data_IF_782781503243
#
_entry.id   IF_782781503243
#
_cell.length_a   1.000
_cell.length_b   1.000
_cell.length_c   1.000
_cell.angle_alpha   90.00
_cell.angle_beta   90.00
_cell.angle_gamma   90.00
#
_symmetry.space_group_name_H-M   'P 1'
#
loop_
_entity.id
_entity.type
_entity.pdbx_description
1 polymer ?
#
# COMPACT_ATOMS: atom_id res chain seq x y z
N UNK A 1 -15.19 -22.87 0.82
CA UNK A 1 -15.15 -21.57 1.02
C UNK A 1 -14.86 -20.98 -0.80
N UNK A 2 -16.15 -19.95 -0.92
CA UNK A 2 -15.92 -19.16 -1.80
C UNK A 2 -14.77 -18.22 -2.11
N UNK A 3 -14.33 -17.96 -3.38
CA UNK A 3 -12.57 -17.24 -3.56
C UNK A 3 -13.68 -15.79 -4.60
N UNK A 4 -13.83 -14.87 -2.84
CA UNK A 4 -13.97 -13.84 -3.19
C UNK A 4 -12.38 -13.20 -3.56
N UNK A 5 -12.15 -12.93 -4.82
CA UNK A 5 -10.86 -12.60 -4.59
C UNK A 5 -10.15 -11.88 -4.06
N UNK A 6 -8.94 -12.20 -3.31
CA UNK A 6 -8.14 -11.50 -2.52
C UNK A 6 -7.84 -10.48 -2.96
N UNK A 7 -7.92 -9.40 -2.49
CA UNK A 7 -8.13 -7.60 -2.75
C UNK A 7 -7.17 -7.36 -1.29
N UNK A 8 -6.09 -6.34 -1.67
CA UNK A 8 -4.57 -5.69 -1.14
C UNK A 8 -4.80 -4.38 -1.66
N UNK A 9 -4.75 -3.10 -0.62
CA UNK A 9 -4.59 -1.83 -1.36
C UNK A 9 -2.89 -1.43 -1.25
N UNK A 10 -2.57 -1.18 -2.43
CA UNK A 10 -1.27 -0.64 -2.29
C UNK A 10 -1.56 1.15 -2.00
N UNK A 11 -0.96 1.48 -0.59
CA UNK A 11 -1.61 2.84 -0.01
C UNK A 11 0.20 3.54 -1.09
N UNK A 12 -0.27 4.07 -2.38
CA UNK A 12 0.93 4.87 -2.94
C UNK A 12 -0.50 5.55 -4.43
N UNK A 13 -0.32 6.46 -4.43
CA UNK A 13 -0.57 6.93 -6.30
C UNK A 13 0.55 6.68 -7.45
N UNK A 14 1.51 5.77 -7.08
CA UNK A 14 2.90 6.46 -7.57
C UNK A 14 2.26 4.40 -8.58
N UNK A 15 2.36 5.29 -9.49
CA UNK A 15 1.70 4.32 -10.88
C UNK A 15 3.09 2.99 -11.38
N UNK A 16 4.07 3.78 -10.96
CA UNK A 16 4.93 2.55 -11.34
C UNK A 16 5.25 1.77 -10.35
N UNK A 17 4.84 1.76 -9.00
CA UNK A 17 5.37 0.99 -7.79
C UNK A 17 3.91 0.16 -7.95
N UNK A 18 2.57 0.49 -8.17
CA UNK A 18 1.65 -0.26 -8.62
C UNK A 18 1.68 -1.06 -9.87
N UNK A 19 2.17 -0.87 -10.63
CA UNK A 19 2.65 -1.74 -11.85
C UNK A 19 3.67 -2.87 -11.52
N UNK A 20 4.56 -2.75 -10.50
CA UNK A 20 5.57 -3.46 -10.04
C UNK A 20 4.91 -4.43 -9.39
N UNK A 21 4.25 -3.91 -8.13
CA UNK A 21 3.64 -4.82 -6.98
C UNK A 21 2.85 -5.67 -7.83
N UNK A 22 1.54 -5.18 -8.54
CA UNK A 22 0.98 -6.39 -9.92
C UNK A 22 1.76 -7.05 -10.10
N UNK A 23 2.52 -7.35 -10.93
CA UNK A 23 3.58 -8.02 -11.73
C UNK A 23 4.12 -8.98 -10.79
N UNK A 24 4.72 -8.55 -9.25
CA UNK A 24 4.69 -9.47 -8.21
C UNK A 24 4.42 -10.49 -8.03
N UNK A 25 2.64 -10.08 -7.89
CA UNK A 25 1.87 -10.97 -7.09
C UNK A 25 0.90 -11.53 -8.14
N UNK A 26 0.87 -11.13 -9.40
CA UNK A 26 0.53 -11.87 -10.62
C UNK A 26 1.52 -13.48 -10.62
N UNK A 27 2.96 -13.51 -10.09
CA UNK A 27 3.17 -14.87 -10.20
C UNK A 27 3.20 -15.34 -8.95
N UNK A 28 3.55 -14.86 -7.71
CA UNK A 28 3.83 -15.38 -6.30
C UNK A 28 2.52 -15.63 -5.47
N UNK A 29 1.32 -14.76 -6.12
CA UNK A 29 0.30 -15.24 -5.71
C UNK A 29 -1.25 -14.76 -6.10
N UNK A 30 -1.50 -15.85 -7.14
CA UNK A 30 -2.13 -15.57 -8.37
C UNK A 30 -3.50 -15.67 -7.58
N UNK A 31 -4.40 -14.69 -8.25
CA UNK A 31 -6.24 -14.25 -8.20
C UNK A 31 -5.94 -13.22 -6.62
N UNK A 32 -4.78 -12.89 -6.49
CA UNK A 32 -4.57 -11.34 -5.38
C UNK A 32 -4.62 -10.19 -6.73
N UNK A 33 -5.91 -9.67 -6.17
CA UNK A 33 -6.22 -7.93 -6.66
C UNK A 33 -5.52 -7.21 -6.41
N UNK A 34 -4.70 -5.98 -6.37
CA UNK A 34 -3.77 -5.10 -6.72
C UNK A 34 -4.13 -3.52 -6.82
N UNK A 35 -5.04 -3.00 -5.53
CA UNK A 35 -5.74 -1.76 -5.51
C UNK A 35 -5.38 -0.59 -5.23
N UNK A 36 -4.79 0.49 -6.66
CA UNK A 36 -4.43 1.48 -5.83
C UNK A 36 -4.77 2.84 -5.12
N UNK A 37 -4.46 3.94 -4.76
CA UNK A 37 -5.16 4.91 -3.76
C UNK A 37 -6.34 5.32 -4.56
N UNK A 38 -6.20 5.43 -5.65
CA UNK A 38 -7.25 5.49 -6.78
C UNK A 38 -8.54 4.71 -6.73
N UNK A 39 -8.11 3.42 -6.68
CA UNK A 39 -9.09 2.47 -6.98
C UNK A 39 -10.15 1.93 -6.01
N UNK A 40 -10.03 3.19 -4.50
CA UNK A 40 -10.82 2.85 -3.29
C UNK A 40 -12.00 3.99 -2.82
N UNK A 41 -12.68 4.52 -2.05
CA UNK A 41 -12.88 5.60 -1.75
C UNK A 41 -12.55 6.40 -1.11
N UNK A 42 -11.93 8.02 -1.51
CA UNK A 42 -11.28 8.79 -1.13
C UNK A 42 -11.20 9.05 0.22
N UNK A 43 -9.92 9.48 1.13
CA UNK A 43 -9.96 9.92 2.49
C UNK A 43 -8.38 10.31 2.90
N UNK A 44 -8.27 11.02 3.80
CA UNK A 44 -7.20 12.03 4.48
C UNK A 44 -5.85 11.30 4.12
N UNK A 45 -5.14 11.85 3.13
CA UNK A 45 -3.81 10.91 3.69
C UNK A 45 -2.73 11.18 5.29
N UNK A 46 -2.50 10.39 6.02
CA UNK A 46 -2.43 10.44 7.04
C UNK A 46 -1.30 11.51 7.13
N UNK A 47 -0.42 12.09 8.17
CA UNK A 47 0.37 12.44 8.58
C UNK A 47 1.97 11.63 8.60
N UNK A 48 2.98 11.84 7.85
CA UNK A 48 4.07 11.00 8.37
C UNK A 48 4.98 11.62 9.65
N UNK A 49 4.66 10.97 10.62
CA UNK A 49 5.37 12.35 12.08
C UNK A 49 6.15 11.02 12.47
N UNK A 50 6.57 10.06 11.63
CA UNK A 50 7.44 8.57 12.59
C UNK A 50 8.60 9.00 12.45
N UNK A 51 10.42 9.04 12.58
CA UNK A 51 11.40 9.52 12.54
C UNK A 51 12.06 8.32 11.69
N UNK A 52 11.10 7.21 11.49
CA UNK A 52 11.57 6.25 10.62
C UNK A 52 11.26 5.54 9.29
N UNK A 53 11.45 4.86 7.97
CA UNK A 53 10.72 4.95 7.11
C UNK A 53 9.77 3.78 7.12
N UNK A 54 10.12 2.62 8.02
CA UNK A 54 9.55 1.60 8.61
C UNK A 54 8.07 2.14 9.20
N UNK A 55 8.39 2.96 10.10
CA UNK A 55 7.21 4.09 10.69
C UNK A 55 5.85 4.65 10.01
N UNK A 56 6.82 5.53 8.78
CA UNK A 56 5.87 6.02 7.99
C UNK A 56 4.86 5.32 7.21
N UNK A 57 6.05 4.56 6.64
CA UNK A 57 5.25 2.81 5.76
C UNK A 57 4.33 2.30 6.45
N UNK A 58 4.36 2.17 7.86
CA UNK A 58 3.03 1.55 8.94
C UNK A 58 2.04 2.48 9.31
N UNK A 59 2.29 3.75 9.36
CA UNK A 59 1.30 4.46 9.00
C UNK A 59 -0.13 5.03 8.24
N UNK A 60 0.77 4.86 6.81
CA UNK A 60 0.14 4.81 5.14
C UNK A 60 -0.26 3.34 5.30
N UNK A 61 -0.23 2.48 5.61
CA UNK A 61 -0.73 1.10 5.53
C UNK A 61 -1.91 1.07 6.77
N UNK A 62 -1.58 1.13 8.08
CA UNK A 62 -2.80 1.54 8.72
C UNK A 62 -3.97 2.58 8.62
N UNK A 63 -3.51 3.18 7.72
CA UNK A 63 -4.78 4.33 7.15
C UNK A 63 -5.10 4.04 6.24
N UNK A 64 -4.78 3.64 5.12
CA UNK A 64 -5.66 2.86 4.54
C UNK A 64 -6.22 1.34 4.39
N UNK A 65 -5.80 0.45 5.60
CA UNK A 65 -6.55 -0.40 6.24
C UNK A 65 -7.91 0.38 7.08
N UNK A 66 -8.09 1.48 7.63
CA UNK A 66 -8.81 1.76 8.39
C UNK A 66 -9.92 2.41 7.48
N UNK A 67 -9.47 3.08 6.36
CA UNK A 67 -10.51 3.64 5.66
C UNK A 67 -11.23 2.59 4.69
N UNK A 68 -10.75 1.21 4.31
CA UNK A 68 -11.31 0.49 3.05
C UNK A 68 -10.99 -0.58 3.52
N UNK A 69 -11.32 -1.25 5.08
CA UNK A 69 -11.46 -2.57 5.67
C UNK A 69 -10.67 -3.38 4.60
N UNK A 70 -9.63 -3.05 3.86
CA UNK A 70 -9.05 -4.27 3.01
C UNK A 70 -7.54 -4.34 3.64
N UNK A 71 -7.02 -5.30 3.81
CA UNK A 71 -5.59 -5.59 4.04
C UNK A 71 -4.61 -4.67 2.86
N UNK A 72 -3.58 -3.97 3.65
CA UNK A 72 -2.96 -3.02 2.85
C UNK A 72 -1.14 -3.11 2.92
N UNK A 73 -0.61 -2.91 1.63
CA UNK A 73 1.18 -2.37 1.96
C UNK A 73 1.13 -1.16 1.58
N UNK A 74 2.16 -0.69 2.06
CA UNK A 74 2.60 0.50 2.11
C UNK A 74 4.16 0.56 2.25
N UNK A 75 4.71 1.37 1.26
CA UNK A 75 6.24 2.25 1.02
C UNK A 75 6.62 3.09 1.65
N UNK A 76 7.88 3.23 2.26
CA UNK A 76 8.51 4.90 2.65
C UNK A 76 9.83 4.71 2.04
N UNK A 77 10.46 5.77 1.24
CA UNK A 77 11.75 5.92 0.94
C UNK A 77 12.10 7.18 1.03
N UNK A 78 13.53 7.20 0.99
CA UNK A 78 14.48 8.76 0.99
C UNK A 78 15.40 8.16 0.98
N UNK A 79 16.48 9.50 1.54
CA UNK A 79 18.20 9.76 0.93
C UNK A 79 18.36 9.57 2.61
N UNK A 80 19.11 8.55 3.02
CA UNK A 80 19.78 8.73 4.59
C UNK A 80 21.24 9.55 4.07
N UNK A 81 21.83 10.46 4.90
CA UNK A 81 22.96 10.97 4.60
C UNK A 81 23.85 10.73 6.38
N UNK A 82 24.25 10.42 6.71
CA UNK A 82 25.69 11.01 7.62
C UNK A 82 26.22 12.03 7.55
N UNK A 83 26.60 12.50 8.91
CA UNK A 83 27.38 13.68 8.75
C UNK A 83 28.61 13.69 8.80
#
# INVERSE_FOLDING_TARGET
MSAAGRRVVLATRNAGKLTELRRILAREAPGCEVLGLDDVPPYDEPAETEPTFEGNALIKARAALVATGLPALADDSGLCVDA
#
